data_IF_015872891513
#
_entry.id   IF_015872891513
#
_cell.length_a   1.000
_cell.length_b   1.000
_cell.length_c   1.000
_cell.angle_alpha   90.00
_cell.angle_beta   90.00
_cell.angle_gamma   90.00
#
_symmetry.space_group_name_H-M   'P 1'
#
loop_
_entity.id
_entity.type
_entity.pdbx_description
1 polymer ?
#
# COMPACT_ATOMS: atom_id res chain seq x y z
N UNK A 1 9.60 16.48 -3.70
CA UNK A 1 8.77 15.97 -2.20
C UNK A 1 8.62 14.62 -1.92
N UNK A 2 8.85 14.08 -1.00
CA UNK A 2 8.95 12.76 -0.81
C UNK A 2 7.75 11.89 -1.04
N UNK A 3 7.44 10.95 -1.14
CA UNK A 3 6.41 10.49 -1.11
C UNK A 3 6.30 9.11 -0.80
N UNK A 4 5.45 9.03 0.61
CA UNK A 4 5.27 8.00 1.45
C UNK A 4 5.07 6.40 1.08
N UNK A 5 4.60 6.56 -0.21
CA UNK A 5 4.59 5.27 -0.85
C UNK A 5 5.43 3.98 -0.69
N UNK A 6 6.74 4.71 -0.73
CA UNK A 6 8.28 4.17 -0.38
C UNK A 6 8.02 3.42 0.91
N UNK A 7 7.43 3.46 1.64
CA UNK A 7 7.02 3.21 3.45
C UNK A 7 5.80 2.34 3.26
N UNK A 8 5.74 1.65 2.64
CA UNK A 8 4.17 0.94 2.15
C UNK A 8 4.10 -0.19 2.96
N UNK A 9 5.31 -0.97 3.14
CA UNK A 9 5.44 -2.25 3.91
C UNK A 9 5.66 -1.46 5.21
N UNK A 10 6.39 -0.80 5.68
CA UNK A 10 6.48 -0.34 7.08
C UNK A 10 5.22 0.06 7.98
N UNK A 11 4.09 1.30 6.62
CA UNK A 11 3.25 1.29 7.31
C UNK A 11 1.88 -0.05 7.53
N UNK A 12 1.88 -0.68 6.92
CA UNK A 12 1.38 -2.06 6.72
C UNK A 12 1.59 -2.81 8.19
N UNK A 13 2.66 -3.19 8.32
CA UNK A 13 3.58 -3.76 9.39
C UNK A 13 3.09 -2.55 11.01
N UNK A 14 3.13 -1.87 11.32
CA UNK A 14 2.61 -0.87 11.79
C UNK A 14 1.06 -1.44 12.63
N UNK A 15 0.25 -1.40 11.15
CA UNK A 15 -1.31 -1.69 11.42
C UNK A 15 -2.01 -3.31 11.60
N UNK A 16 -0.13 -3.98 11.63
CA UNK A 16 -0.77 -5.14 11.99
C UNK A 16 -0.98 -6.09 10.95
N UNK A 17 -1.08 -5.38 9.20
CA UNK A 17 -1.74 -6.30 8.49
C UNK A 17 -0.65 -6.90 7.98
N UNK A 18 -1.06 -8.54 7.42
CA UNK A 18 -0.14 -9.25 6.48
C UNK A 18 -0.65 -8.76 5.22
N UNK A 19 0.33 -9.36 3.97
CA UNK A 19 0.19 -9.02 2.44
C UNK A 19 -1.68 -9.18 1.79
N UNK A 20 -1.45 -10.29 2.45
CA UNK A 20 -3.32 -10.67 1.66
C UNK A 20 -4.25 -9.88 2.60
N UNK A 21 -4.14 -9.70 3.75
CA UNK A 21 -4.95 -9.09 4.23
C UNK A 21 -5.06 -7.70 4.13
N UNK A 22 -3.58 -6.81 4.00
CA UNK A 22 -4.53 -5.61 3.28
C UNK A 22 -4.72 -5.24 2.12
N UNK A 23 -4.04 -6.09 1.15
CA UNK A 23 -5.04 -6.23 -0.24
C UNK A 23 -6.31 -6.61 -0.23
N UNK A 24 -6.76 -7.10 0.32
CA UNK A 24 -8.29 -7.41 0.83
C UNK A 24 -9.00 -6.21 0.77
N UNK A 25 -8.43 -5.62 1.80
CA UNK A 25 -8.84 -4.20 2.45
C UNK A 25 -9.20 -2.92 1.54
N UNK A 26 -8.21 -3.42 0.84
CA UNK A 26 -7.81 -2.63 -0.72
C UNK A 26 -8.83 -2.60 -1.69
N UNK A 27 -8.91 -3.68 -2.04
CA UNK A 27 -9.96 -3.92 -2.83
C UNK A 27 -9.08 -4.73 -4.27
N UNK A 28 -7.82 -4.85 -3.96
CA UNK A 28 -6.59 -4.95 -5.11
C UNK A 28 -5.68 -6.69 -5.26
N UNK A 29 -5.32 -7.09 -6.15
CA UNK A 29 -5.12 -8.48 -6.63
C UNK A 29 -3.92 -8.21 -5.07
N UNK A 30 -3.42 -9.48 -4.46
CA UNK A 30 -1.97 -9.52 -3.83
C UNK A 30 -1.02 -9.32 -4.66
N UNK A 31 -0.73 -9.88 -6.10
CA UNK A 31 0.22 -9.49 -6.81
C UNK A 31 0.35 -7.99 -6.87
N UNK A 32 -0.68 -7.19 -7.08
CA UNK A 32 -0.67 -5.62 -7.41
C UNK A 32 0.13 -5.27 -6.38
N UNK A 33 -0.65 -5.34 -4.91
CA UNK A 33 0.01 -5.12 -3.91
C UNK A 33 1.53 -5.28 -3.80
N UNK A 34 1.92 -6.43 -3.98
CA UNK A 34 3.50 -6.94 -3.89
C UNK A 34 4.25 -6.46 -4.75
N UNK A 35 3.82 -6.13 -5.98
CA UNK A 35 4.72 -5.22 -6.96
C UNK A 35 5.01 -3.88 -6.49
N UNK A 36 3.94 -3.17 -5.57
CA UNK A 36 3.96 -1.62 -5.10
C UNK A 36 4.89 -1.84 -3.56
N UNK A 37 5.01 -2.97 -3.06
CA UNK A 37 6.06 -2.97 -1.70
C UNK A 37 7.60 -3.43 -2.51
N UNK A 38 7.48 -3.81 -3.48
CA UNK A 38 8.62 -4.47 -3.65
C UNK A 38 9.25 -3.58 -4.84
N UNK A 39 8.68 -2.21 -5.28
CA UNK A 39 9.01 -1.30 -6.33
C UNK A 39 9.46 -1.34 -7.43
N UNK A 40 8.67 -2.73 -7.81
CA UNK A 40 8.29 -3.13 -9.43
C UNK A 40 7.46 -2.17 -10.47
N UNK A 41 5.97 -1.92 -9.92
CA UNK A 41 5.30 -0.63 -9.82
C UNK A 41 4.86 0.14 -8.99
N UNK A 42 4.16 1.13 -9.76
CA UNK A 42 3.45 2.10 -8.41
C UNK A 42 2.37 2.31 -9.21
N UNK A 43 1.11 2.83 -8.79
CA UNK A 43 -0.09 2.98 -8.98
C UNK A 43 0.27 4.78 -9.31
N UNK A 44 -0.88 5.52 -10.17
CA UNK A 44 -0.89 7.06 -10.59
C UNK A 44 -0.12 7.59 -9.07
N UNK A 45 0.42 8.49 -9.09
CA UNK A 45 0.51 9.80 -7.75
C UNK A 45 -0.77 9.86 -6.95
N UNK A 46 -2.19 10.26 -7.97
CA UNK A 46 -3.44 10.77 -7.14
C UNK A 46 -3.92 9.40 -6.45
N UNK A 47 -3.80 7.99 -6.80
CA UNK A 47 -3.90 7.17 -6.19
C UNK A 47 -3.09 6.30 -5.00
N UNK A 48 -1.92 6.75 -5.22
CA UNK A 48 -0.77 6.24 -4.07
C UNK A 48 -1.36 7.64 -2.82
N UNK A 49 -1.60 8.83 -2.85
CA UNK A 49 -2.31 9.25 -1.77
C UNK A 49 -3.69 9.00 -1.29
N UNK A 50 -4.34 8.53 -1.74
CA UNK A 50 -6.00 7.67 -1.41
C UNK A 50 -5.42 6.29 -0.67
N UNK A 51 -4.44 5.63 -1.35
CA UNK A 51 -4.22 4.20 -0.66
C UNK A 51 -3.30 4.43 0.85
N UNK A 52 -2.27 5.80 0.88
CA UNK A 52 -2.17 5.53 2.14
C UNK A 52 -2.91 6.20 2.95
N UNK A 53 -3.89 7.17 2.66
CA UNK A 53 -5.48 7.46 3.60
C UNK A 53 -5.57 6.25 4.01
N UNK A 54 -6.02 5.55 2.65
CA UNK A 54 -7.06 4.57 3.30
C UNK A 54 -6.71 3.21 4.46
N UNK A 55 -4.85 3.23 4.34
CA UNK A 55 -4.27 2.33 5.38
C UNK A 55 -4.53 2.65 6.46
N UNK A 56 -4.18 4.37 6.42
CA UNK A 56 -4.03 4.88 7.64
C UNK A 56 -5.09 5.08 8.72
N UNK A 57 -6.42 4.96 7.77
CA UNK A 57 -7.78 4.76 8.37
C UNK A 57 -8.41 3.16 8.97
N UNK A 58 -7.51 2.38 8.72
CA UNK A 58 -7.77 0.78 8.97
C UNK A 58 -7.62 0.59 10.29
#
# INVERSE_FOLDING_TARGET
MLNDFTKLKEIRKEKGFTIAGISKQLGVPIRTYENWENGYRYPPIWLQSWILEKIRDL
#
